data_IF_798127336674
#
_entry.id   IF_798127336674
#
_cell.length_a   1.000
_cell.length_b   1.000
_cell.length_c   1.000
_cell.angle_alpha   90.00
_cell.angle_beta   90.00
_cell.angle_gamma   90.00
#
_symmetry.space_group_name_H-M   'P 1'
#
loop_
_entity.id
_entity.type
_entity.pdbx_description
1 polymer ?
#
# COMPACT_ATOMS: atom_id res chain seq x y z
N UNK A 1 23.70 -2.16 -2.99
CA UNK A 1 22.00 -1.80 -2.90
C UNK A 1 21.93 -1.92 -1.38
N UNK A 2 22.01 -1.43 -0.34
CA UNK A 2 21.67 -1.74 1.16
C UNK A 2 20.55 -2.71 1.23
N UNK A 3 20.98 -3.48 2.11
CA UNK A 3 20.03 -4.56 2.25
C UNK A 3 18.80 -4.10 2.78
N UNK A 4 18.97 -2.95 3.90
CA UNK A 4 17.82 -2.25 4.64
C UNK A 4 17.28 -1.45 3.82
N UNK A 5 17.89 -0.98 2.80
CA UNK A 5 17.17 -0.30 1.91
C UNK A 5 15.67 -1.44 0.67
N UNK A 6 16.46 -2.57 1.02
CA UNK A 6 15.83 -3.89 -0.48
C UNK A 6 14.07 -4.02 0.68
N UNK A 7 14.78 -4.27 1.89
CA UNK A 7 13.73 -4.75 2.76
C UNK A 7 12.54 -3.85 3.49
N UNK A 8 13.30 -2.61 3.84
CA UNK A 8 12.02 -1.41 3.60
C UNK A 8 11.09 -1.06 2.51
N UNK A 9 11.66 -1.34 1.07
CA UNK A 9 11.08 -0.88 0.02
C UNK A 9 9.92 -2.54 -0.16
N UNK A 10 10.52 -3.76 -0.30
CA UNK A 10 9.88 -4.75 -0.05
C UNK A 10 8.67 -4.59 0.77
N UNK A 11 8.67 -4.53 2.30
CA UNK A 11 7.84 -4.47 3.52
C UNK A 11 6.64 -3.25 2.74
N UNK A 12 7.61 -2.17 2.55
CA UNK A 12 6.71 -0.71 2.15
C UNK A 12 5.68 -1.23 0.92
N UNK A 13 6.52 -1.73 -0.27
CA UNK A 13 5.73 -2.24 -1.39
C UNK A 13 4.37 -3.26 -1.01
N UNK A 14 4.80 -3.88 -0.15
CA UNK A 14 3.66 -5.09 0.36
C UNK A 14 1.88 -5.00 1.22
N UNK A 15 2.79 -3.36 1.63
CA UNK A 15 1.98 -2.59 2.97
C UNK A 15 0.67 -1.85 1.92
N UNK A 16 1.23 -1.17 0.59
CA UNK A 16 0.84 -0.51 -0.15
C UNK A 16 -0.11 -1.01 -1.06
N UNK A 17 0.47 -2.18 -1.19
CA UNK A 17 -0.64 -3.58 -1.69
C UNK A 17 -1.57 -3.25 -1.22
N UNK A 18 -1.77 -3.87 0.00
CA UNK A 18 -2.67 -4.45 1.09
C UNK A 18 -3.50 -3.15 1.21
N UNK A 19 -3.47 -2.19 1.31
CA UNK A 19 -4.32 -0.36 1.05
C UNK A 19 -4.97 -0.81 -0.40
N UNK A 20 -4.37 -0.64 -1.34
CA UNK A 20 -5.09 -0.76 -2.77
C UNK A 20 -5.97 -1.84 -3.36
N UNK A 21 -5.32 -2.94 -2.25
CA UNK A 21 -6.69 -4.52 -2.33
C UNK A 21 -7.64 -4.63 -1.61
N UNK A 22 -7.74 -3.04 0.02
CA UNK A 22 -8.63 -3.21 0.32
C UNK A 22 -10.43 -2.35 0.20
N UNK A 23 -11.32 -3.10 0.49
CA UNK A 23 -12.82 -2.77 0.26
C UNK A 23 -12.51 -1.03 0.61
N UNK A 24 -13.43 -0.65 0.37
CA UNK A 24 -13.83 0.78 0.57
C UNK A 24 -14.25 0.80 2.01
N UNK A 25 -14.66 0.00 2.91
CA UNK A 25 -15.14 -0.03 4.28
C UNK A 25 -13.70 0.04 5.23
N UNK A 26 -13.03 -0.96 4.73
CA UNK A 26 -11.61 -1.15 5.62
C UNK A 26 -10.73 -0.46 4.92
N UNK A 27 -10.92 0.27 3.70
CA UNK A 27 -9.44 0.88 3.12
C UNK A 27 -9.08 1.92 4.28
N UNK A 28 -9.93 2.83 4.62
CA UNK A 28 -9.15 3.46 5.92
C UNK A 28 -8.45 3.34 7.14
N UNK A 29 -8.99 2.40 7.70
CA UNK A 29 -8.45 1.16 8.70
C UNK A 29 -6.84 0.57 8.32
N UNK A 30 -6.96 0.41 6.86
CA UNK A 30 -6.05 -0.49 6.40
C UNK A 30 -4.80 0.49 5.84
N UNK A 31 -5.13 1.71 5.50
CA UNK A 31 -4.24 2.99 5.68
C UNK A 31 -3.61 3.65 7.08
N UNK A 32 -4.57 3.89 7.81
CA UNK A 32 -3.87 3.56 9.09
C UNK A 32 -2.60 2.87 9.90
N UNK A 33 -3.15 1.55 9.74
CA UNK A 33 -2.41 0.86 10.48
C UNK A 33 -1.08 0.58 9.24
N UNK A 34 -1.16 0.94 7.78
CA UNK A 34 0.24 0.90 6.91
C UNK A 34 0.71 2.04 7.20
N UNK A 35 0.22 3.35 7.81
CA UNK A 35 0.54 4.71 8.32
C UNK A 35 1.57 4.38 9.48
N UNK A 36 1.04 3.75 10.76
CA UNK A 36 1.70 3.58 11.66
C UNK A 36 2.99 2.84 11.70
N UNK A 37 2.80 1.74 10.82
CA UNK A 37 3.62 0.90 11.11
C UNK A 37 4.72 1.25 9.73
N UNK A 38 4.51 2.29 9.21
CA UNK A 38 6.11 3.45 8.72
C UNK A 38 6.52 3.98 9.39
N UNK A 39 5.72 4.75 10.31
CA UNK A 39 5.87 5.82 11.61
C UNK A 39 7.18 4.93 12.11
N UNK A 40 6.33 3.48 12.40
CA UNK A 40 7.45 3.13 13.50
C UNK A 40 8.63 2.20 13.01
N UNK A 41 8.82 1.71 11.64
CA UNK A 41 10.18 1.60 10.71
C UNK A 41 10.50 2.79 10.81
N UNK A 42 10.28 4.20 10.54
CA UNK A 42 10.67 5.69 9.88
C UNK A 42 11.71 5.76 11.33
N UNK A 43 11.16 5.62 12.70
CA UNK A 43 11.27 5.90 14.14
C UNK A 43 12.63 5.00 13.97
N UNK A 44 12.23 3.75 13.80
CA UNK A 44 13.95 2.62 14.32
C UNK A 44 14.99 3.02 12.97
N UNK A 45 14.87 3.29 12.38
CA UNK A 45 15.72 3.68 10.79
C UNK A 45 16.38 5.56 11.57
N UNK A 46 16.02 6.17 11.96
CA UNK A 46 16.06 7.37 12.12
C UNK A 46 16.77 6.97 13.89
N UNK A 47 16.67 6.55 14.46
CA UNK A 47 17.48 6.17 15.71
C UNK A 47 19.27 5.01 15.08
N UNK A 48 18.86 5.02 14.11
CA UNK A 48 20.15 4.19 13.79
C UNK A 48 20.89 5.58 13.23
N UNK A 49 20.39 6.31 12.29
CA UNK A 49 21.34 7.66 11.79
C UNK A 49 21.12 7.86 10.76
N UNK A 50 20.37 6.74 9.47
CA UNK A 50 19.80 6.67 8.54
C UNK A 50 18.52 6.96 7.73
N UNK A 51 18.01 8.18 8.32
CA UNK A 51 16.59 8.45 7.57
C UNK A 51 16.30 8.55 6.42
N UNK A 52 17.11 8.56 6.14
CA UNK A 52 16.92 9.03 4.05
C UNK A 52 16.65 7.58 3.56
N UNK A 53 16.85 6.72 3.86
CA UNK A 53 16.91 4.89 3.73
C UNK A 53 15.42 4.44 3.76
N UNK A 54 14.35 5.18 4.74
CA UNK A 54 12.95 5.21 5.21
C UNK A 54 12.45 6.23 3.96
N UNK A 55 13.13 7.21 3.31
CA UNK A 55 11.99 8.04 2.58
C UNK A 55 12.15 7.55 1.41
N UNK A 56 13.64 7.15 0.41
CA UNK A 56 14.12 6.60 -0.49
C UNK A 56 13.05 4.93 -0.62
N UNK A 57 13.15 4.34 0.30
CA UNK A 57 12.65 2.62 0.07
C UNK A 57 10.55 3.31 0.05
N UNK A 58 10.06 4.18 0.69
CA UNK A 58 8.49 4.58 0.66
C UNK A 58 9.02 5.39 -0.64
N UNK A 59 9.51 6.02 -1.18
CA UNK A 59 9.29 6.46 -2.69
C UNK A 59 9.38 5.37 -3.42
N UNK A 60 10.24 4.46 -3.89
CA UNK A 60 10.17 3.60 -4.80
C UNK A 60 9.14 2.63 -4.61
N UNK A 61 8.55 2.27 -3.36
CA UNK A 61 7.57 0.90 -3.09
C UNK A 61 6.28 2.28 -3.28
N UNK A 62 6.05 3.20 -3.63
CA UNK A 62 5.14 4.04 -4.09
C UNK A 62 4.75 3.67 -5.80
N UNK A 63 6.22 4.58 -6.54
CA UNK A 63 6.37 3.75 -7.79
C UNK A 63 5.87 2.45 -7.96
N UNK A 64 6.18 1.50 -7.70
CA UNK A 64 6.17 0.21 -7.63
C UNK A 64 4.69 0.11 -7.99
N UNK A 65 4.07 0.36 -6.41
CA UNK A 65 2.61 0.31 -6.39
C UNK A 65 1.99 0.74 -7.85
N UNK A 66 1.86 2.16 -7.81
CA UNK A 66 1.52 2.90 -9.09
C UNK A 66 1.75 1.89 -10.43
N UNK A 67 3.03 1.41 -10.68
CA UNK A 67 3.32 0.80 -11.92
C UNK A 67 2.61 -0.66 -11.78
N UNK A 68 2.43 -1.73 -10.74
CA UNK A 68 1.48 -2.55 -10.52
C UNK A 68 0.43 -2.47 -10.62
N UNK A 69 -0.42 -0.94 -10.39
CA UNK A 69 -2.04 -0.44 -10.15
C UNK A 69 -2.27 -0.50 -11.97
N UNK A 70 -0.96 0.73 -12.58
CA UNK A 70 -1.23 0.39 -14.15
C UNK A 70 -1.48 -0.77 -14.72
N UNK A 71 -0.40 -1.98 -14.45
CA UNK A 71 -0.51 -2.55 -15.58
C UNK A 71 -1.45 -3.80 -15.22
N UNK A 72 -1.51 -4.15 -13.57
CA UNK A 72 -2.31 -5.11 -13.42
C UNK A 72 -3.63 -4.88 -12.33
N UNK A 73 -3.24 -4.16 -11.76
CA UNK A 73 -4.67 -3.50 -11.05
C UNK A 73 -5.80 -3.03 -11.09
N UNK A 74 -5.87 -2.13 -12.39
CA UNK A 74 -7.17 -1.95 -13.10
C UNK A 74 -7.91 -3.06 -13.29
N UNK A 75 -7.25 -4.62 -13.88
CA UNK A 75 -8.55 -5.39 -14.51
C UNK A 75 -9.09 -6.35 -12.72
N UNK A 76 -8.40 -6.13 -12.34
CA UNK A 76 -8.70 -6.92 -10.81
C UNK A 76 -9.27 -6.14 -9.49
N UNK A 77 -10.64 -5.23 -10.30
CA UNK A 77 -10.87 -4.48 -8.85
C UNK A 77 -11.22 -5.07 -7.61
N UNK A 78 -10.77 -4.51 -6.38
CA UNK A 78 -11.82 -5.11 -5.14
C UNK A 78 -13.09 -5.38 -5.31
N UNK A 79 -12.99 -6.50 -4.19
CA UNK A 79 -14.84 -7.28 -4.72
C UNK A 79 -16.27 -6.36 -4.25
N UNK A 80 -15.98 -5.30 -3.20
CA UNK A 80 -16.91 -4.50 -3.45
C UNK A 80 -17.66 -3.71 -4.62
N UNK A 81 -16.75 -3.89 -5.72
CA UNK A 81 -17.36 -3.65 -7.09
C UNK A 81 -18.62 -4.42 -7.71
N UNK A 82 -19.36 -5.25 -7.48
CA UNK A 82 -19.53 -6.41 -7.81
C UNK A 82 -21.48 -5.99 -7.07
N UNK A 83 -21.00 -5.28 -5.70
CA UNK A 83 -22.64 -5.31 -5.24
C UNK A 83 -23.40 -3.83 -6.13
N UNK A 84 -23.11 -4.08 -7.30
CA UNK A 84 -24.30 -2.95 -7.84
C UNK A 84 -25.44 -3.13 -8.17
N UNK A 85 -26.23 -3.13 -6.89
CA UNK A 85 -27.75 -3.52 -6.76
C UNK A 85 -28.35 -2.31 -8.01
N UNK A 86 -28.98 -3.18 -9.35
CA UNK A 86 -29.41 -2.50 -10.40
C UNK A 86 -31.15 -2.33 -10.08
N UNK A 87 -31.47 -0.85 -9.26
CA UNK A 87 -32.68 -0.37 -9.19
C UNK A 87 -34.14 -1.06 -10.17
N UNK A 88 -34.46 -1.53 -10.10
CA UNK A 88 -35.22 -1.82 -10.96
C UNK A 88 -35.46 -3.87 -11.79
N UNK A 89 -34.62 -3.87 -11.71
CA UNK A 89 -34.77 -6.00 -11.98
C UNK A 89 -35.37 -5.82 -10.84
N UNK A 90 -36.93 -5.52 -11.17
CA UNK A 90 -38.19 -6.50 -10.82
C UNK A 90 -38.50 -7.90 -11.19
N UNK A 91 -38.58 -8.90 -10.98
CA UNK A 91 -38.75 -10.23 -11.51
C UNK A 91 -40.15 -9.74 -11.76
#
# INVERSE_FOLDING_TARGET
MNDTLLIITGFMTFLLFLVQRSERKARRLVLILSAAIFIAIHQVVLSRGDASVAWKGLVIAVVLNVIFWFLIGRYNPPGSSDDIQVLGMDD
#
